data_IF_596688901727
#
_entry.id   IF_596688901727
#
_cell.length_a   1.000
_cell.length_b   1.000
_cell.length_c   1.000
_cell.angle_alpha   90.00
_cell.angle_beta   90.00
_cell.angle_gamma   90.00
#
_symmetry.space_group_name_H-M   'P 1'
#
loop_
_entity.id
_entity.type
_entity.pdbx_description
1 polymer ?
#
# COMPACT_ATOMS: atom_id res chain seq x y z
N UNK A 1 17.37 28.45 4.73
CA UNK A 1 18.58 27.94 5.50
C UNK A 1 18.31 27.01 5.90
N UNK A 2 19.20 25.73 6.00
CA UNK A 2 19.15 24.67 6.28
C UNK A 2 19.38 24.30 7.82
N UNK A 3 18.42 24.38 8.85
CA UNK A 3 18.77 24.58 10.58
C UNK A 3 18.80 23.21 10.97
N UNK A 4 18.96 21.88 10.05
CA UNK A 4 18.83 20.35 10.83
C UNK A 4 19.51 19.41 9.46
N UNK A 5 19.99 18.20 9.78
CA UNK A 5 20.31 17.60 9.04
C UNK A 5 19.40 16.66 8.58
N UNK A 6 18.29 16.59 8.83
CA UNK A 6 17.15 15.96 8.07
C UNK A 6 17.20 16.56 6.89
N UNK A 7 16.89 18.02 7.36
CA UNK A 7 16.44 18.91 6.02
C UNK A 7 17.62 19.12 4.96
N UNK A 8 19.05 18.92 5.14
CA UNK A 8 20.22 18.71 5.03
C UNK A 8 20.13 17.26 3.92
N UNK A 9 19.85 16.21 4.71
CA UNK A 9 19.28 15.10 3.75
C UNK A 9 18.10 15.43 3.10
N UNK A 10 17.40 15.73 2.77
CA UNK A 10 15.94 16.13 2.01
C UNK A 10 16.36 16.35 1.05
N UNK A 11 17.29 17.87 1.23
CA UNK A 11 17.61 18.53 -0.07
C UNK A 11 18.30 17.81 -1.45
N UNK A 12 19.62 16.86 -0.44
CA UNK A 12 20.14 15.90 -1.05
C UNK A 12 19.39 14.99 -1.83
N UNK A 13 18.55 14.57 -1.27
CA UNK A 13 17.77 12.96 -1.77
C UNK A 13 16.68 14.16 -2.82
N UNK A 14 16.10 15.33 -2.98
CA UNK A 14 15.62 15.97 -3.92
C UNK A 14 16.51 16.32 -5.32
N UNK A 15 17.69 16.88 -4.78
CA UNK A 15 18.21 16.88 -5.68
C UNK A 15 19.21 15.93 -6.60
N UNK A 16 19.21 14.98 -6.04
CA UNK A 16 19.14 13.28 -6.63
C UNK A 16 18.01 12.96 -7.70
N UNK A 17 17.28 12.92 -6.78
CA UNK A 17 15.64 13.10 -7.63
C UNK A 17 15.93 13.81 -8.67
N UNK A 18 16.10 15.29 -8.79
CA UNK A 18 15.73 15.87 -9.96
C UNK A 18 16.32 15.32 -10.72
N UNK A 19 18.35 15.18 -10.75
CA UNK A 19 19.24 14.74 -11.80
C UNK A 19 18.85 13.30 -12.08
N UNK A 20 18.13 12.41 -11.52
CA UNK A 20 18.35 10.75 -12.10
C UNK A 20 16.69 10.78 -12.75
N UNK A 21 15.79 11.36 -12.17
CA UNK A 21 14.58 10.80 -12.50
C UNK A 21 14.29 11.70 -14.12
N UNK A 22 13.79 10.70 -15.13
CA UNK A 22 13.32 11.62 -16.43
C UNK A 22 11.63 11.62 -16.36
N UNK A 23 11.36 12.46 -17.31
CA UNK A 23 9.69 13.37 -17.15
C UNK A 23 9.14 11.83 -17.25
N UNK A 24 8.39 11.69 -16.87
CA UNK A 24 6.99 10.53 -16.85
C UNK A 24 5.92 11.23 -17.11
N UNK A 25 5.43 12.31 -17.31
CA UNK A 25 4.20 13.44 -17.46
C UNK A 25 3.95 13.51 -18.77
N UNK A 26 3.18 12.70 -19.30
CA UNK A 26 2.63 12.97 -20.63
C UNK A 26 1.52 13.84 -20.85
N UNK A 27 1.42 14.62 -21.69
CA UNK A 27 0.60 16.03 -22.10
C UNK A 27 -0.99 15.06 -22.55
N UNK A 28 -1.91 15.65 -22.41
CA UNK A 28 -3.26 15.04 -23.12
C UNK A 28 -3.86 15.93 -24.49
N UNK A 29 -2.89 15.55 -25.17
CA UNK A 29 -3.27 15.99 -26.39
C UNK A 29 -2.86 15.28 -27.82
N UNK A 30 -3.19 15.41 -29.07
CA UNK A 30 -3.21 15.02 -30.28
C UNK A 30 -2.06 13.87 -30.33
N UNK A 31 -0.90 13.87 -29.56
CA UNK A 31 0.47 13.41 -29.77
C UNK A 31 0.09 12.25 -29.09
N UNK A 32 -0.83 11.79 -28.16
CA UNK A 32 -0.33 10.90 -26.39
C UNK A 32 -0.50 9.51 -27.38
N UNK A 33 -1.14 9.19 -28.32
CA UNK A 33 -1.30 7.90 -28.65
C UNK A 33 -0.22 7.47 -29.37
N UNK A 34 0.47 8.49 -30.13
CA UNK A 34 2.05 7.91 -30.94
C UNK A 34 3.03 8.35 -29.66
N UNK A 35 2.91 9.13 -28.33
CA UNK A 35 4.28 8.45 -27.45
C UNK A 35 3.74 7.21 -26.42
N UNK A 36 2.32 6.94 -26.64
CA UNK A 36 2.48 5.97 -25.78
C UNK A 36 2.67 4.35 -26.92
N UNK A 37 2.35 4.66 -28.08
CA UNK A 37 3.08 3.66 -28.79
C UNK A 37 4.79 3.46 -28.98
N UNK A 38 5.20 4.19 -28.66
CA UNK A 38 6.71 4.60 -28.44
C UNK A 38 7.32 3.90 -27.13
N UNK A 39 6.35 4.47 -25.99
CA UNK A 39 6.85 3.74 -25.01
C UNK A 39 6.53 2.28 -24.32
N UNK A 40 5.73 1.84 -25.05
CA UNK A 40 5.47 0.55 -25.05
C UNK A 40 6.30 -0.60 -26.12
N UNK A 41 7.27 0.48 -27.10
CA UNK A 41 8.54 -0.32 -27.58
C UNK A 41 9.96 -0.58 -26.43
N UNK A 42 9.86 0.45 -25.18
CA UNK A 42 10.58 0.94 -24.55
C UNK A 42 10.48 -0.36 -23.24
N UNK A 43 9.07 -0.94 -22.76
CA UNK A 43 8.58 -1.75 -21.90
C UNK A 43 9.46 -2.06 -21.20
N UNK A 44 10.38 -3.09 -21.62
CA UNK A 44 11.40 -3.78 -20.98
C UNK A 44 12.44 -2.93 -20.09
N UNK A 45 13.09 -1.78 -20.89
CA UNK A 45 13.78 -1.12 -20.13
C UNK A 45 13.15 0.07 -18.94
N UNK A 46 11.88 0.18 -19.17
CA UNK A 46 11.08 1.15 -18.09
C UNK A 46 10.39 -0.05 -16.94
N UNK A 47 11.09 -1.27 -17.40
CA UNK A 47 10.62 -1.97 -15.76
C UNK A 47 11.98 -2.49 -15.41
N UNK A 48 13.11 -2.52 -16.05
CA UNK A 48 14.19 -2.57 -15.04
C UNK A 48 14.72 -1.43 -14.66
N UNK A 49 14.13 -0.32 -14.95
CA UNK A 49 14.91 0.96 -14.23
C UNK A 49 13.82 1.14 -13.35
N UNK A 50 12.46 0.60 -13.06
CA UNK A 50 11.36 0.40 -11.37
C UNK A 50 12.45 -0.08 -10.65
N UNK A 51 12.54 -1.71 -11.42
CA UNK A 51 13.58 -2.34 -10.38
C UNK A 51 14.93 -1.61 -9.72
N UNK A 52 15.38 -1.07 -10.49
CA UNK A 52 16.86 -0.21 -10.07
C UNK A 52 16.64 0.79 -9.38
N UNK A 53 15.59 1.53 -9.34
CA UNK A 53 15.56 2.89 -8.22
C UNK A 53 14.37 2.44 -7.11
N UNK A 54 14.09 1.06 -7.31
CA UNK A 54 13.10 0.99 -5.91
C UNK A 54 13.96 0.95 -4.31
N UNK A 55 15.52 1.08 -4.53
CA UNK A 55 16.30 1.05 -2.85
C UNK A 55 15.93 2.92 -2.57
N UNK A 56 15.40 3.53 -3.79
CA UNK A 56 15.42 4.96 -3.10
C UNK A 56 13.74 5.15 -2.62
N UNK A 57 12.87 4.97 -3.04
CA UNK A 57 11.43 4.38 -2.04
C UNK A 57 11.85 3.89 -0.85
N UNK A 58 12.95 2.71 -0.47
CA UNK A 58 13.04 2.34 0.71
C UNK A 58 14.26 3.21 1.63
N UNK A 59 14.84 4.02 1.23
CA UNK A 59 15.74 4.81 1.72
C UNK A 59 14.88 6.58 2.18
N UNK A 60 13.87 6.92 1.12
CA UNK A 60 13.04 7.69 1.76
C UNK A 60 11.96 7.88 2.35
N UNK A 61 11.75 6.03 2.82
CA UNK A 61 10.49 5.90 3.95
C UNK A 61 10.81 6.28 5.23
N UNK A 62 10.30 7.10 6.01
CA UNK A 62 10.54 7.51 7.23
C UNK A 62 10.70 6.22 7.73
N UNK A 63 11.49 6.30 8.72
CA UNK A 63 12.50 5.10 9.76
C UNK A 63 11.53 5.03 10.86
N UNK A 64 9.89 4.92 10.50
CA UNK A 64 9.06 4.71 11.80
C UNK A 64 9.99 3.31 12.76
N UNK A 65 9.69 3.56 13.71
CA UNK A 65 10.35 2.19 14.63
C UNK A 65 9.73 1.28 13.72
N UNK A 66 10.22 0.00 13.20
CA UNK A 66 9.43 -1.42 12.64
C UNK A 66 8.62 -1.97 14.47
N UNK A 67 7.46 -1.58 14.02
CA UNK A 67 6.77 -2.70 14.83
C UNK A 67 6.60 -3.86 14.48
N UNK A 68 7.16 -4.85 15.19
CA UNK A 68 7.41 -6.44 14.94
C UNK A 68 5.47 -6.53 15.01
N UNK A 69 5.13 -7.12 14.08
CA UNK A 69 3.37 -7.87 14.66
C UNK A 69 3.96 -9.07 15.23
N UNK A 70 2.59 -9.41 15.58
CA UNK A 70 2.89 -10.37 16.69
C UNK A 70 2.20 -11.40 15.64
N UNK A 71 2.28 -12.90 16.56
CA UNK A 71 2.69 -14.05 15.58
C UNK A 71 0.25 -14.24 15.40
N UNK A 72 -0.74 -13.68 16.10
CA UNK A 72 -2.07 -13.68 15.73
C UNK A 72 -2.05 -12.37 14.64
N UNK A 73 -1.41 -11.28 14.68
CA UNK A 73 -1.72 -10.59 13.59
C UNK A 73 -1.05 -10.77 12.31
N UNK A 74 0.14 -11.66 12.14
CA UNK A 74 0.63 -12.33 10.96
C UNK A 74 -0.46 -12.84 10.30
N UNK A 75 -0.97 -13.70 11.24
CA UNK A 75 -2.05 -14.60 10.69
C UNK A 75 -3.75 -14.07 10.48
N UNK A 76 -3.60 -12.71 10.35
CA UNK A 76 -4.55 -11.70 9.99
C UNK A 76 -4.23 -11.59 8.61
N UNK A 77 -3.07 -12.07 8.22
CA UNK A 77 -2.95 -11.47 6.34
C UNK A 77 -3.29 -12.53 5.87
N UNK A 78 -3.42 -12.41 4.72
CA UNK A 78 -3.77 -13.66 3.48
C UNK A 78 -2.59 -14.21 2.43
N UNK A 79 -1.39 -13.36 3.15
CA UNK A 79 0.11 -14.01 2.79
C UNK A 79 0.87 -13.05 3.68
N UNK A 80 0.89 -14.26 4.77
CA UNK A 80 1.70 -13.95 6.02
C UNK A 80 3.46 -13.59 5.84
N UNK A 81 3.59 -14.60 4.68
CA UNK A 81 5.19 -14.60 3.89
C UNK A 81 5.50 -13.66 3.38
N UNK A 82 4.71 -12.87 3.33
CA UNK A 82 4.75 -11.34 2.41
C UNK A 82 5.27 -10.36 3.09
N UNK A 83 4.61 -10.42 4.46
CA UNK A 83 4.47 -9.12 5.18
C UNK A 83 5.80 -8.08 5.25
N UNK A 84 5.77 -7.09 4.99
CA UNK A 84 7.42 -6.55 5.50
C UNK A 84 6.96 -5.03 7.26
N UNK A 85 7.90 -5.55 7.42
CA UNK A 85 7.45 -4.48 9.12
C UNK A 85 7.45 -2.98 8.81
N UNK A 86 7.91 -2.27 7.93
CA UNK A 86 7.87 -1.34 7.10
C UNK A 86 7.18 -0.45 6.45
N UNK A 87 6.29 -1.13 6.21
CA UNK A 87 4.59 -0.45 5.60
C UNK A 87 3.63 -0.12 6.60
N UNK A 88 3.44 1.09 6.61
CA UNK A 88 2.17 2.21 6.95
C UNK A 88 1.27 1.21 7.35
N UNK A 89 0.60 0.81 8.49
CA UNK A 89 -0.64 -0.06 8.73
C UNK A 89 -1.92 0.99 8.97
N UNK A 90 -2.82 0.67 8.78
CA UNK A 90 -4.14 1.04 9.70
C UNK A 90 -4.49 0.40 11.18
N UNK A 91 -4.53 0.81 12.17
CA UNK A 91 -5.51 0.80 12.93
C UNK A 91 -6.72 0.93 13.84
N UNK A 92 -7.54 -0.23 13.68
CA UNK A 92 -8.50 0.25 14.58
C UNK A 92 -8.64 0.15 15.49
N UNK A 93 -9.72 0.73 16.12
CA UNK A 93 -9.84 1.13 17.78
C UNK A 93 -10.35 -0.76 17.98
N UNK A 94 -9.80 -0.60 19.39
CA UNK A 94 -9.90 -2.38 20.08
C UNK A 94 -10.80 -2.68 20.47
N UNK A 95 -11.30 -3.72 20.16
CA UNK A 95 -12.77 -3.89 20.54
C UNK A 95 -12.10 -5.63 20.42
N UNK A 96 -12.70 -6.69 21.77
CA UNK A 96 -12.94 -6.19 22.83
C UNK A 96 -12.07 -5.30 23.35
N UNK A 97 -11.84 -4.31 24.07
CA UNK A 97 -10.59 -3.58 24.72
C UNK A 97 -9.58 -4.53 25.17
N UNK A 98 -9.91 -5.68 25.74
CA UNK A 98 -9.14 -6.32 26.00
C UNK A 98 -8.37 -7.51 25.27
N UNK A 99 -8.62 -7.35 24.13
CA UNK A 99 -7.81 -7.99 23.09
C UNK A 99 -6.58 -6.76 21.86
N UNK A 100 -5.99 -7.02 22.97
CA UNK A 100 -4.80 -6.32 22.52
C UNK A 100 -4.15 -6.23 20.77
N UNK A 101 -4.72 -7.72 20.27
CA UNK A 101 -4.62 -8.09 18.66
C UNK A 101 -5.84 -7.41 17.72
N UNK A 102 -6.60 -7.02 18.73
CA UNK A 102 -7.98 -6.33 18.02
C UNK A 102 -7.84 -5.40 17.10
N UNK A 103 -6.94 -4.58 17.13
CA UNK A 103 -6.75 -3.55 16.34
C UNK A 103 -6.31 -3.03 14.82
N UNK A 104 -5.67 -4.53 15.08
CA UNK A 104 -4.70 -4.77 13.32
C UNK A 104 -5.94 -5.30 12.69
N UNK A 105 -5.68 -4.71 11.26
CA UNK A 105 -6.07 -5.43 9.62
C UNK A 105 -5.28 -4.71 8.29
N UNK A 106 -4.84 -5.56 7.46
CA UNK A 106 -3.79 -5.48 7.23
C UNK A 106 -4.73 -4.25 5.55
N UNK A 107 -4.66 -3.05 6.09
CA UNK A 107 -5.09 -2.05 5.17
C UNK A 107 -4.03 -0.79 5.49
N UNK A 108 -3.91 -0.02 4.21
CA UNK A 108 -3.30 1.06 4.35
C UNK A 108 -3.89 2.39 3.80
N UNK A 109 -3.50 3.67 4.05
CA UNK A 109 -4.00 4.55 3.56
C UNK A 109 -3.40 5.02 2.11
N UNK A 110 -4.10 5.71 1.11
CA UNK A 110 -3.34 5.67 -0.26
C UNK A 110 -4.25 6.98 -0.64
N UNK A 111 -2.76 8.00 -0.96
CA UNK A 111 -3.34 9.16 -1.31
C UNK A 111 -4.17 9.18 -2.63
N UNK A 112 -5.18 10.43 -2.59
CA UNK A 112 -5.85 10.62 -3.95
C UNK A 112 -5.00 11.83 -4.90
N UNK A 113 -5.58 12.49 -5.65
CA UNK A 113 -5.34 13.16 -6.49
C UNK A 113 -5.20 14.87 -5.72
N UNK A 114 -5.88 14.99 -5.26
CA UNK A 114 -6.58 16.51 -3.92
C UNK A 114 -6.55 15.95 -2.83
N UNK A 115 -6.67 14.86 -2.14
CA UNK A 115 -7.00 14.54 -1.15
C UNK A 115 -5.91 13.63 -0.33
N UNK A 116 -4.99 13.97 0.83
CA UNK A 116 -4.24 12.94 1.28
C UNK A 116 -5.21 12.14 1.88
N UNK A 117 -4.63 10.62 2.05
CA UNK A 117 -5.29 9.33 2.95
C UNK A 117 -6.90 9.40 2.66
N UNK A 118 -7.13 9.76 1.15
CA UNK A 118 -8.68 9.78 0.62
C UNK A 118 -8.80 8.19 0.08
N UNK A 119 -7.94 7.06 -0.25
CA UNK A 119 -8.76 5.99 -0.47
C UNK A 119 -7.92 4.86 0.42
N UNK A 120 -8.41 3.53 0.83
CA UNK A 120 -7.97 2.32 1.50
C UNK A 120 -8.08 1.23 0.45
N UNK A 121 -6.81 0.47 0.56
CA UNK A 121 -6.05 -0.43 -0.09
C UNK A 121 -6.22 -1.58 1.21
N UNK A 122 -6.98 -2.79 0.60
CA UNK A 122 -6.86 -3.43 1.69
C UNK A 122 -6.63 -4.59 0.77
N UNK A 123 -6.19 -6.09 1.61
CA UNK A 123 -6.55 -7.54 1.41
C UNK A 123 -7.78 -7.75 1.27
N UNK A 124 -8.52 -9.07 -0.01
CA UNK A 124 -9.34 -9.50 0.50
C UNK A 124 -9.90 -9.90 1.76
N UNK A 125 -11.06 -9.48 2.41
CA UNK A 125 -11.40 -10.21 4.02
C UNK A 125 -11.30 -12.01 3.82
N UNK A 126 -10.72 -12.37 4.83
CA UNK A 126 -10.78 -13.94 4.98
C UNK A 126 -12.07 -14.30 5.97
N UNK A 127 -12.20 -14.88 6.31
CA UNK A 127 -13.50 -16.26 7.05
C UNK A 127 -12.85 -15.20 8.46
N UNK A 128 -11.32 -15.02 8.82
CA UNK A 128 -11.04 -14.65 10.01
C UNK A 128 -10.94 -13.25 10.52
N UNK A 129 -10.87 -12.44 9.32
CA UNK A 129 -10.96 -10.98 9.22
C UNK A 129 -12.23 -10.60 8.71
N UNK A 130 -13.19 -10.97 8.26
CA UNK A 130 -14.43 -10.82 7.80
C UNK A 130 -14.93 -9.13 8.82
N UNK A 131 -15.32 -9.44 10.39
CA UNK A 131 -15.53 -8.70 11.16
C UNK A 131 -14.68 -7.55 11.09
N UNK A 132 -13.63 -7.77 11.38
CA UNK A 132 -12.75 -6.84 11.44
C UNK A 132 -12.89 -5.95 10.34
N UNK A 133 -12.77 -6.25 8.65
CA UNK A 133 -13.10 -5.37 8.05
C UNK A 133 -14.37 -5.05 7.98
N UNK A 134 -15.15 -5.03 8.06
CA UNK A 134 -16.63 -4.68 8.65
C UNK A 134 -16.77 -3.26 9.58
N UNK A 135 -16.25 -3.65 10.84
CA UNK A 135 -15.82 -2.87 11.53
C UNK A 135 -14.67 -1.67 11.03
N UNK A 136 -13.87 -1.87 10.54
CA UNK A 136 -13.36 -0.62 9.52
C UNK A 136 -13.66 -0.25 8.62
N UNK A 137 -14.66 -0.47 7.80
CA UNK A 137 -15.72 0.22 6.95
C UNK A 137 -16.65 1.34 8.11
N UNK A 138 -17.54 0.56 9.19
CA UNK A 138 -17.89 1.42 9.90
C UNK A 138 -17.00 2.45 10.80
N UNK A 139 -16.11 2.71 11.21
CA UNK A 139 -15.20 3.43 11.97
C UNK A 139 -14.22 4.51 11.31
N UNK A 140 -14.25 4.34 9.60
CA UNK A 140 -13.74 4.59 8.96
C UNK A 140 -14.69 5.44 7.88
N UNK A 141 -15.81 5.11 8.13
CA UNK A 141 -16.95 5.89 7.82
C UNK A 141 -17.06 5.44 5.73
N UNK A 142 -16.28 4.43 5.78
CA UNK A 142 -16.18 3.64 3.89
C UNK A 142 -17.38 3.69 3.04
N UNK A 143 -17.58 4.42 2.44
CA UNK A 143 -19.20 4.85 1.46
C UNK A 143 -19.41 3.84 0.81
N UNK A 144 -17.92 3.49 -0.39
CA UNK A 144 -17.87 2.59 -1.76
C UNK A 144 -16.74 1.54 -1.35
N UNK A 145 -17.14 0.44 -1.47
CA UNK A 145 -16.14 -0.63 -1.39
C UNK A 145 -15.95 -1.47 -3.24
N UNK A 146 -14.74 -1.09 -3.77
CA UNK A 146 -14.43 -1.95 -4.98
C UNK A 146 -13.67 -3.00 -4.31
N UNK A 147 -14.18 -3.66 -5.22
CA UNK A 147 -13.55 -5.42 -5.27
C UNK A 147 -13.16 -5.89 -6.67
N UNK A 148 -11.41 -5.63 -6.80
CA UNK A 148 -10.59 -5.98 -8.07
C UNK A 148 -10.80 -7.25 -8.63
N UNK A 149 -10.75 -8.33 -7.66
CA UNK A 149 -10.98 -9.54 -8.01
C UNK A 149 -12.28 -10.11 -7.99
N UNK A 150 -12.46 -12.11 -9.21
CA UNK A 150 -13.56 -12.26 -9.03
C UNK A 150 -13.95 -13.14 -7.31
N UNK A 151 -14.71 -13.64 -6.89
CA UNK A 151 -14.90 -14.57 -5.28
C UNK A 151 -14.02 -15.84 -6.30
N UNK A 152 -12.97 -16.74 -5.53
CA UNK A 152 -12.80 -17.88 -6.16
C UNK A 152 -13.28 -18.48 -5.47
N UNK A 153 -13.70 -19.72 -5.67
CA UNK A 153 -14.44 -20.59 -4.90
C UNK A 153 -13.12 -21.94 -4.79
N UNK A 154 -12.31 -21.66 -4.85
CA UNK A 154 -11.38 -22.64 -4.79
C UNK A 154 -10.23 -22.27 -4.07
N UNK A 155 -10.14 -20.91 -3.45
CA UNK A 155 -9.91 -20.49 -2.34
C UNK A 155 -9.61 -21.06 -1.28
N UNK A 156 -8.15 -21.62 -1.00
CA UNK A 156 -7.94 -22.76 0.48
C UNK A 156 -8.45 -21.71 1.66
N UNK A 157 -8.14 -20.27 1.49
CA UNK A 157 -8.39 -19.03 2.40
C UNK A 157 -9.78 -18.89 2.83
N UNK A 158 -10.49 -18.64 1.99
CA UNK A 158 -11.81 -18.57 1.82
C UNK A 158 -12.56 -19.76 1.83
N UNK A 159 -11.94 -20.90 1.84
CA UNK A 159 -12.98 -21.89 1.88
C UNK A 159 -12.89 -22.43 3.35
N UNK A 160 -13.64 -21.68 4.34
CA UNK A 160 -14.50 -22.52 5.46
C UNK A 160 -15.79 -23.61 4.99
N UNK A 161 -15.95 -24.44 4.69
CA UNK A 161 -16.66 -25.22 4.65
C UNK A 161 -17.21 -25.37 5.99
N UNK A 162 -17.68 -24.98 6.91
CA UNK A 162 -18.26 -24.89 8.06
C UNK A 162 -19.82 -24.39 8.06
N UNK A 163 -20.68 -24.73 6.69
CA UNK A 163 -22.03 -23.50 7.33
C UNK A 163 -22.91 -25.12 6.45
N UNK A 164 -23.15 -26.27 7.29
CA UNK A 164 -23.86 -27.29 7.10
C UNK A 164 -24.63 -27.22 8.44
#
# INVERSE_FOLDING_TARGET
MVDNKQQYLFAHLALVECLLSTPTTLPCNEILLTRIKELKNQLSMQQDRLQNIAWQDEALRLVASPTQLSERNRAKNRFPELISDKVSRIYLKRYPTSDEDSDYLSAVYVDGVKLQNHYLATQLPMPSTINDFWRMIAELKVELILMLQSPDFQDLVCTSSQFY
#
